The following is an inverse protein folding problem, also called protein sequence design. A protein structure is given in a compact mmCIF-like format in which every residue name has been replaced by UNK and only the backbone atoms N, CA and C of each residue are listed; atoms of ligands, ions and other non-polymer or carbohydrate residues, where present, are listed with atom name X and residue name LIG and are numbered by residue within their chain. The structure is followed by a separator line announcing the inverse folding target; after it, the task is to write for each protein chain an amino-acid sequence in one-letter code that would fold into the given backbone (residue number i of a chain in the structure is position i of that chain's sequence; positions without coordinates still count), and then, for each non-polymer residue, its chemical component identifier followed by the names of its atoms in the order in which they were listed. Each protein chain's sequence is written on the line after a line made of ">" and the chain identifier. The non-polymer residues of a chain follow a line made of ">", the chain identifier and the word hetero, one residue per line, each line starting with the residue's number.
data_IF_618418972687
#
_entry.id   IF_618418972687
#
_cell.length_a   1.000
_cell.length_b   1.000
_cell.length_c   1.000
_cell.angle_alpha   90.00
_cell.angle_beta   90.00
_cell.angle_gamma   90.00
#
_symmetry.space_group_name_H-M   'P 1'
#
loop_
_entity.id
_entity.type
_entity.pdbx_description
1 polymer ?
#
# COMPACT_ATOMS: atom_id res chain seq x y z
N UNK A 1 -11.15 3.75 -16.05
CA UNK A 1 -12.22 3.39 -15.00
C UNK A 1 -12.19 2.29 -13.85
N UNK A 2 -12.12 2.44 -12.38
CA UNK A 2 -11.69 1.44 -11.68
C UNK A 2 -12.70 0.52 -11.37
N UNK A 3 -12.41 -0.60 -12.01
CA UNK A 3 -13.08 -2.25 -11.50
C UNK A 3 -12.98 -2.82 -10.50
N UNK A 4 -11.92 -2.54 -10.47
CA UNK A 4 -11.16 -3.86 -9.79
C UNK A 4 -10.02 -3.23 -8.61
N UNK A 5 -10.43 -3.51 -7.53
CA UNK A 5 -9.57 -3.37 -6.07
C UNK A 5 -8.63 -4.09 -5.38
N UNK A 6 -7.55 -3.84 -5.32
CA UNK A 6 -7.01 -4.95 -4.05
C UNK A 6 -6.79 -3.72 -2.93
N UNK A 7 -7.36 -4.51 -1.66
CA UNK A 7 -7.01 -3.81 -0.58
C UNK A 7 -5.71 -4.55 0.19
N UNK A 8 -4.76 -4.26 0.53
CA UNK A 8 -3.62 -4.47 1.42
C UNK A 8 -3.66 -4.20 2.87
N UNK A 9 -3.94 -4.90 3.96
CA UNK A 9 -3.98 -4.87 4.78
C UNK A 9 -3.02 -5.22 6.04
N UNK A 10 -2.54 -4.49 6.83
CA UNK A 10 -1.59 -5.38 8.20
C UNK A 10 -2.48 -6.09 8.99
N UNK A 11 -1.52 -7.15 8.82
CA UNK A 11 -2.80 -8.12 9.76
C UNK A 11 -1.87 -7.68 11.04
N UNK A 12 -2.59 -7.39 12.27
CA UNK A 12 -1.91 -7.20 13.74
C UNK A 12 -2.83 -7.73 14.60
N UNK A 13 -2.37 -7.77 15.98
CA UNK A 13 -3.33 -8.56 16.97
C UNK A 13 -3.56 -7.16 17.75
N UNK A 14 -3.66 -5.96 17.21
CA UNK A 14 -4.08 -4.68 17.58
C UNK A 14 -5.92 -4.71 17.24
N UNK A 15 -6.60 -4.59 18.23
CA UNK A 15 -8.13 -4.41 17.81
C UNK A 15 -8.32 -2.80 17.31
N UNK A 16 -7.67 -1.76 16.92
CA UNK A 16 -7.82 -0.39 15.79
C UNK A 16 -7.34 -1.31 14.69
N UNK A 17 -6.74 -2.00 14.42
CA UNK A 17 -6.61 -2.20 12.76
C UNK A 17 -7.70 -3.30 12.57
N UNK A 18 -8.05 -4.23 13.48
CA UNK A 18 -9.69 -4.69 12.76
C UNK A 18 -10.61 -4.07 12.37
N UNK A 19 -10.90 -3.34 13.69
CA UNK A 19 -11.90 -1.77 13.27
C UNK A 19 -11.74 -1.06 12.30
N UNK A 20 -10.36 -0.36 11.92
CA UNK A 20 -10.49 -0.07 10.74
C UNK A 20 -10.76 -0.75 9.43
N UNK A 21 -10.05 -1.90 9.45
CA UNK A 21 -10.10 -2.60 8.35
C UNK A 21 -12.00 -3.07 8.32
N UNK A 22 -12.64 -3.33 9.40
CA UNK A 22 -14.40 -3.23 9.52
C UNK A 22 -14.81 -2.32 8.95
N UNK A 23 -14.24 -1.30 9.02
CA UNK A 23 -15.39 0.00 8.72
C UNK A 23 -14.72 0.39 7.04
N UNK A 24 -13.46 0.16 6.12
CA UNK A 24 -12.98 0.04 5.10
C UNK A 24 -14.32 -0.91 4.61
N UNK A 25 -14.19 -2.31 4.69
CA UNK A 25 -14.58 -3.35 4.08
C UNK A 25 -16.50 -2.68 3.99
N UNK A 26 -16.80 -1.84 5.08
CA UNK A 26 -18.31 -1.54 5.16
C UNK A 26 -18.29 -0.96 3.92
N UNK A 27 -17.86 0.60 3.63
CA UNK A 27 -17.58 1.19 3.00
C UNK A 27 -17.90 0.49 1.40
N UNK A 28 -16.70 -0.60 1.54
CA UNK A 28 -16.07 -0.63 -0.30
C UNK A 28 -17.07 -2.07 -0.30
N UNK A 29 -17.68 -2.89 0.63
CA UNK A 29 -19.27 -3.36 0.27
C UNK A 29 -20.64 -2.93 -0.59
N UNK A 30 -20.67 -1.49 -0.23
CA UNK A 30 -21.73 -0.56 -0.82
C UNK A 30 -21.08 -0.18 -1.89
N UNK A 31 -19.94 0.25 -2.14
CA UNK A 31 -19.63 0.45 -3.91
C UNK A 31 -19.49 -0.71 -4.72
N UNK A 32 -19.37 -1.98 -4.25
CA UNK A 32 -19.35 -3.28 -4.48
C UNK A 32 -21.14 -3.64 -5.22
N UNK A 33 -21.61 -3.37 -4.20
CA UNK A 33 -23.11 -3.17 -4.28
C UNK A 33 -23.82 -1.98 -5.96
N UNK A 34 -23.21 -0.69 -5.36
CA UNK A 34 -23.99 0.71 -6.34
C UNK A 34 -22.47 0.70 -7.26
N UNK A 35 -21.81 0.04 -7.61
CA UNK A 35 -21.25 0.28 -9.10
C UNK A 35 -20.23 -1.03 -9.22
N UNK A 36 -20.62 -2.22 -8.98
CA UNK A 36 -20.34 -3.70 -9.34
C UNK A 36 -18.74 -3.59 -9.54
N UNK A 37 -17.96 -3.10 -8.40
CA UNK A 37 -16.51 -3.56 -8.26
C UNK A 37 -16.26 -4.64 -8.10
N UNK A 38 -14.83 -5.16 -8.22
CA UNK A 38 -14.76 -6.16 -7.59
C UNK A 38 -13.26 -5.59 -6.64
N UNK A 39 -13.60 -6.66 -5.16
CA UNK A 39 -12.68 -5.72 -4.22
C UNK A 39 -12.01 -7.28 -3.84
N UNK A 40 -11.08 -7.38 -4.11
CA UNK A 40 -10.05 -8.52 -3.27
C UNK A 40 -9.21 -8.17 -1.98
N UNK A 41 -9.08 -8.83 -1.08
CA UNK A 41 -8.10 -8.59 0.31
C UNK A 41 -7.23 -9.19 0.88
N UNK A 42 -6.18 -9.09 0.68
CA UNK A 42 -4.93 -9.29 1.40
C UNK A 42 -4.35 -9.06 2.20
N UNK A 43 -3.81 -9.89 3.44
CA UNK A 43 -2.62 -9.58 4.25
C UNK A 43 -1.43 -9.28 3.30
N UNK A 44 -1.10 -8.50 3.92
CA UNK A 44 0.33 -7.99 4.11
C UNK A 44 1.56 -8.61 3.61
N UNK A 45 1.43 -9.70 4.50
CA UNK A 45 2.16 -11.27 4.70
C UNK A 45 2.34 -12.27 3.74
N UNK A 46 1.09 -11.83 2.83
CA UNK A 46 0.54 -13.10 2.19
C UNK A 46 0.78 -12.93 0.97
N UNK A 47 0.68 -11.11 0.61
CA UNK A 47 0.69 -10.58 -0.85
C UNK A 47 1.56 -10.67 -1.87
N UNK A 48 1.74 -11.11 -2.97
CA UNK A 48 1.97 -12.01 -3.83
C UNK A 48 2.75 -10.56 -4.59
N UNK A 49 3.84 -10.77 -5.77
CA UNK A 49 3.59 -9.46 -6.83
C UNK A 49 2.53 -9.89 -8.22
N UNK A 50 2.05 -11.25 -8.41
CA UNK A 50 1.23 -10.97 -8.69
C UNK A 50 -0.01 -10.64 -8.31
N UNK A 51 -0.54 -10.47 -7.39
CA UNK A 51 -1.97 -9.53 -6.79
C UNK A 51 -1.94 -8.51 -6.99
N UNK A 52 -0.54 -7.71 -7.69
CA UNK A 52 -0.64 -6.34 -8.28
C UNK A 52 -1.02 -6.21 -9.55
N UNK A 53 -1.12 -7.27 -10.42
CA UNK A 53 -0.92 -7.41 -12.13
C UNK A 53 -2.28 -6.97 -12.46
N UNK A 54 -3.67 -7.17 -11.73
CA UNK A 54 -4.87 -6.68 -12.26
C UNK A 54 -5.29 -5.68 -11.86
N UNK A 55 -5.14 -5.04 -10.73
CA UNK A 55 -6.03 -3.90 -9.65
C UNK A 55 -5.80 -2.80 -10.45
N UNK A 56 -6.86 -2.45 -11.02
CA UNK A 56 -6.78 -0.68 -11.12
C UNK A 56 -6.82 0.03 -10.31
N UNK A 57 -6.59 -0.04 -9.00
CA UNK A 57 -6.50 0.36 -7.28
C UNK A 57 -6.11 -0.51 -6.71
N UNK A 58 -4.69 0.27 -5.89
CA UNK A 58 -4.66 -0.47 -5.18
C UNK A 58 -4.83 0.55 -3.69
N UNK A 59 -5.25 -0.29 -2.57
CA UNK A 59 -5.65 0.45 -1.26
C UNK A 59 -4.32 -0.50 -0.01
N UNK A 60 -4.13 0.66 0.21
CA UNK A 60 -3.44 0.17 1.60
C UNK A 60 -3.50 0.60 2.78
N UNK A 61 -4.42 -0.26 3.51
CA UNK A 61 -4.79 0.22 5.21
C UNK A 61 -3.77 -0.32 6.67
N UNK A 62 -2.67 0.85 7.00
CA UNK A 62 -1.75 0.13 7.66
C UNK A 62 -1.27 1.63 7.96
N UNK A 63 0.06 1.43 7.93
CA UNK A 63 0.49 3.02 8.33
C UNK A 63 1.91 2.65 7.30
N UNK A 64 2.70 3.86 7.22
CA UNK A 64 3.44 4.31 6.32
C UNK A 64 4.24 2.80 5.62
N UNK A 65 5.08 1.83 7.19
CA UNK A 65 5.54 1.10 7.14
C UNK A 65 4.95 -0.44 6.04
N UNK A 66 3.57 -0.36 6.17
CA UNK A 66 2.95 -1.19 5.28
C UNK A 66 2.83 -0.75 3.78
N UNK A 67 2.75 0.58 3.68
CA UNK A 67 3.03 0.72 1.93
C UNK A 67 4.17 0.54 1.39
N UNK A 68 4.95 1.20 2.21
CA UNK A 68 6.40 1.00 1.73
C UNK A 68 7.24 -0.68 1.30
N UNK A 69 6.65 -1.34 2.55
CA UNK A 69 7.05 -3.08 2.36
C UNK A 69 6.07 -3.45 1.47
N UNK A 70 5.00 -2.90 0.66
CA UNK A 70 4.74 -3.46 -0.76
C UNK A 70 5.13 -2.66 -2.03
N UNK A 71 5.43 -1.14 -2.28
CA UNK A 71 5.76 -0.76 -3.02
C UNK A 71 6.61 -0.98 -3.81
N UNK A 72 7.52 -2.14 -3.84
CA UNK A 72 8.45 -2.64 -4.71
C UNK A 72 7.92 -3.32 -5.78
N UNK A 73 6.52 -3.99 -5.32
CA UNK A 73 6.06 -4.98 -6.39
C UNK A 73 4.71 -4.24 -7.05
N UNK A 74 4.34 -3.15 -6.80
CA UNK A 74 3.41 -2.71 -7.27
C UNK A 74 3.90 -2.04 -8.57
N UNK A 75 2.83 -2.13 -9.53
CA UNK A 75 3.42 -1.75 -11.10
C UNK A 75 3.48 0.10 -11.03
N UNK A 76 4.14 1.04 -11.57
CA UNK A 76 4.51 2.78 -11.77
C UNK A 76 2.98 3.13 -12.36
N UNK A 77 2.36 2.24 -13.21
CA UNK A 77 0.85 2.87 -13.12
C UNK A 77 -0.40 2.12 -12.69
N UNK A 78 0.31 1.99 -12.05
CA UNK A 78 -1.79 1.34 -10.69
C UNK A 78 -1.34 2.37 -9.41
N UNK A 79 -2.22 3.39 -9.65
CA UNK A 79 -2.23 3.99 -8.76
C UNK A 79 -2.32 3.16 -7.09
N UNK A 80 -2.11 4.13 -6.10
CA UNK A 80 -2.00 3.19 -4.27
C UNK A 80 -2.61 4.73 -3.91
N UNK A 81 -3.34 4.05 -3.01
CA UNK A 81 -4.36 4.97 -2.24
C UNK A 81 -3.69 4.47 -0.30
N UNK A 82 -3.09 5.04 0.50
CA UNK A 82 -2.78 4.69 1.35
C UNK A 82 -3.86 5.40 2.35
N UNK A 83 -4.47 4.65 3.13
CA UNK A 83 -5.60 4.60 4.25
C UNK A 83 -4.51 4.08 5.85
N UNK A 84 -4.86 5.43 6.48
CA UNK A 84 -3.83 5.36 8.15
C UNK A 84 -5.05 4.66 8.58
N UNK A 85 -4.64 2.76 9.23
CA UNK A 85 -5.46 2.53 10.41
C UNK A 85 -5.49 2.87 11.73
N UNK A 86 -4.49 3.21 11.93
CA UNK A 86 -4.02 4.44 13.46
C UNK A 86 -3.46 5.18 13.24
N UNK A 87 -4.06 6.45 12.85
CA UNK A 87 -3.36 7.56 12.96
C UNK A 87 -2.73 7.85 14.42
N UNK A 88 -1.80 8.99 14.23
CA UNK A 88 -1.35 9.39 15.50
C UNK A 88 -2.35 9.85 16.34
N UNK A 89 -2.10 9.74 17.65
CA UNK A 89 -2.89 10.28 18.82
C UNK A 89 -2.16 11.46 19.70
N UNK A 90 -3.03 12.33 20.40
CA UNK A 90 -2.09 13.05 21.18
C UNK A 90 -1.08 12.28 22.04
N UNK A 91 -1.34 10.93 22.60
CA UNK A 91 -0.36 9.91 23.55
C UNK A 91 0.98 9.47 22.65
N UNK A 92 1.42 10.31 21.32
CA UNK A 92 2.01 9.83 20.58
C UNK A 92 2.17 8.17 20.35
N UNK A 93 1.68 7.77 20.16
CA UNK A 93 1.05 6.56 19.65
C UNK A 93 0.35 6.70 18.14
N UNK A 94 0.54 5.61 17.81
CA UNK A 94 0.30 5.12 16.15
C UNK A 94 1.48 5.48 14.81
N UNK A 95 0.78 6.05 13.85
CA UNK A 95 1.75 6.32 12.37
C UNK A 95 1.50 7.84 12.42
N UNK A 96 2.46 8.15 11.80
CA UNK A 96 2.71 10.11 10.83
C UNK A 96 1.66 10.02 9.67
N UNK A 97 1.65 8.43 8.68
CA UNK A 97 0.82 8.67 7.72
C UNK A 97 1.65 9.56 6.76
N UNK A 98 2.57 9.45 6.44
CA UNK A 98 3.61 10.55 5.73
C UNK A 98 3.13 10.16 4.35
N UNK A 99 2.93 8.79 3.97
CA UNK A 99 2.12 8.55 2.51
C UNK A 99 0.91 8.33 2.40
N UNK A 100 0.24 8.32 3.56
CA UNK A 100 -1.36 8.13 3.73
C UNK A 100 -1.78 8.88 3.45
N UNK A 101 -3.21 9.35 2.50
CA UNK A 101 -3.53 10.37 2.21
C UNK A 101 -5.12 10.02 2.56
N UNK A 102 -5.75 9.63 3.50
CA UNK A 102 -6.84 9.39 4.15
C UNK A 102 -6.98 8.18 5.40
N UNK A 103 -7.62 7.96 5.96
CA UNK A 103 -8.15 7.61 7.25
C UNK A 103 -9.42 6.61 7.39
N UNK A 104 -9.86 6.17 8.13
CA UNK A 104 -11.27 5.58 8.58
C UNK A 104 -12.53 6.51 8.65
N UNK A 105 -11.87 7.80 8.68
CA UNK A 105 -12.69 8.79 9.32
C UNK A 105 -13.04 9.35 7.66
N UNK A 106 -12.37 9.60 6.93
CA UNK A 106 -11.82 10.46 5.52
C UNK A 106 -12.53 8.93 4.39
N UNK A 107 -12.28 7.76 4.47
CA UNK A 107 -12.16 6.81 3.82
C UNK A 107 -13.15 6.96 2.58
N UNK A 108 -14.66 6.93 3.15
CA UNK A 108 -15.83 7.02 2.52
C UNK A 108 -15.83 7.92 1.02
N UNK A 109 -15.31 9.43 1.52
CA UNK A 109 -15.37 10.74 0.71
C UNK A 109 -13.84 9.88 -0.71
N UNK A 110 -12.73 9.92 0.15
CA UNK A 110 -12.06 9.82 -0.66
C UNK A 110 -12.05 8.55 -1.78
N UNK A 111 -12.40 7.40 -1.29
CA UNK A 111 -12.48 6.26 -1.97
C UNK A 111 -13.30 6.31 -3.26
N UNK A 112 -14.69 6.85 -2.96
CA UNK A 112 -15.64 7.46 -3.94
C UNK A 112 -14.61 8.84 -5.22
N UNK A 113 -14.12 9.59 -3.77
CA UNK A 113 -13.47 10.34 -5.09
C UNK A 113 -12.12 9.97 -6.11
N UNK A 114 -11.54 8.91 -5.26
CA UNK A 114 -10.35 8.16 -6.18
C UNK A 114 -10.95 7.29 -7.46
N UNK A 115 -11.89 6.43 -7.42
CA UNK A 115 -13.22 5.46 -7.91
C UNK A 115 -13.08 6.50 -9.27
N UNK A 116 -13.78 7.71 -8.50
CA UNK A 116 -14.64 8.44 -9.71
C UNK A 116 -13.51 9.45 -10.52
N UNK A 117 -12.47 8.77 -10.24
CA UNK A 117 -11.51 10.33 -10.78
C UNK A 117 -10.83 11.52 -10.53
N UNK A 118 -11.50 11.77 -9.08
CA UNK A 118 -11.42 13.32 -8.70
C UNK A 118 -10.49 13.15 -7.80
N UNK A 119 -9.56 12.08 -7.38
CA UNK A 119 -8.45 12.31 -6.55
C UNK A 119 -7.20 12.92 -7.22
N UNK A 120 -6.76 13.60 -6.15
CA UNK A 120 -5.50 14.16 -6.57
C UNK A 120 -4.65 13.02 -6.85
N UNK A 121 -3.32 12.95 -7.66
CA UNK A 121 -2.31 11.80 -7.92
C UNK A 121 -1.16 12.46 -7.80
N UNK A 122 -0.98 12.59 -6.76
CA UNK A 122 1.08 12.52 -6.91
C UNK A 122 1.92 11.53 -7.36
N UNK A 123 2.60 11.70 -8.21
CA UNK A 123 3.72 10.76 -8.63
C UNK A 123 5.04 10.82 -7.80
N UNK A 124 5.47 10.17 -6.98
CA UNK A 124 6.86 9.72 -6.25
C UNK A 124 7.87 8.95 -7.13
N UNK A 125 9.10 9.49 -7.24
CA UNK A 125 10.11 8.87 -7.70
C UNK A 125 10.34 7.55 -6.54
N UNK A 126 11.00 6.48 -7.40
CA UNK A 126 11.40 5.46 -6.89
C UNK A 126 12.85 4.88 -6.71
N UNK A 127 13.66 4.39 -5.90
CA UNK A 127 14.78 4.19 -6.48
C UNK A 127 14.99 2.55 -6.96
N UNK A 128 15.93 2.53 -7.75
CA UNK A 128 16.41 1.14 -7.94
C UNK A 128 17.89 1.14 -7.91
N UNK A 129 18.49 0.14 -7.78
CA UNK A 129 20.21 -0.43 -7.71
C UNK A 129 19.78 -1.51 -8.87
N UNK A 130 21.48 -0.94 -9.50
CA UNK A 130 22.02 -1.92 -10.39
C UNK A 130 23.41 -2.55 -9.75
N UNK A 131 23.63 -3.39 -10.28
CA UNK A 131 24.48 -4.26 -9.38
C UNK A 131 25.49 -4.72 -10.69
N UNK A 132 26.67 -4.55 -10.74
CA UNK A 132 27.65 -5.15 -11.94
C UNK A 132 28.45 -5.73 -11.55
N UNK A 133 28.48 -7.38 -11.42
CA UNK A 133 29.21 -8.01 -10.81
C UNK A 133 30.81 -8.42 -11.58
N UNK A 134 32.05 -8.83 -10.90
CA UNK A 134 32.94 -9.45 -11.28
C UNK A 134 33.26 -9.91 -12.41
N UNK A 135 31.92 -10.67 -12.83
CA UNK A 135 31.84 -11.74 -14.12
C UNK A 135 31.16 -10.69 -14.92
N UNK A 136 30.26 -9.44 -15.17
CA UNK A 136 30.27 -8.54 -15.83
C UNK A 136 28.94 -8.84 -16.34
N UNK A 137 27.87 -9.57 -15.02
CA UNK A 137 26.46 -9.90 -15.00
C UNK A 137 26.20 -8.58 -13.98
N UNK A 138 25.00 -8.23 -14.83
CA UNK A 138 23.81 -6.85 -14.23
C UNK A 138 22.86 -7.91 -13.80
N UNK A 139 22.75 -7.31 -12.08
CA UNK A 139 21.63 -7.44 -11.38
C UNK A 139 21.19 -6.52 -11.04
N UNK A 140 19.31 -5.85 -11.46
CA UNK A 140 18.47 -4.75 -11.17
C UNK A 140 17.82 -5.41 -10.10
N UNK A 141 17.58 -4.41 -8.73
CA UNK A 141 17.02 -4.87 -7.81
C UNK A 141 15.64 -4.25 -7.89
N UNK A 142 14.81 -4.92 -6.85
CA UNK A 142 13.36 -4.42 -6.88
C UNK A 142 13.62 -2.67 -6.64
N UNK A 143 12.10 -1.66 -7.28
CA UNK A 143 12.67 -0.36 -7.04
C UNK A 143 11.78 0.11 -5.60
N UNK A 144 12.86 0.94 -4.67
CA UNK A 144 12.30 1.11 -3.71
C UNK A 144 11.58 2.57 -3.49
N UNK A 145 10.23 2.61 -2.00
CA UNK A 145 9.80 3.61 -2.25
C UNK A 145 10.81 5.03 -1.31
N UNK A 146 11.47 4.44 -0.24
CA UNK A 146 11.97 4.67 0.89
C UNK A 146 13.43 4.79 0.27
N UNK A 147 14.17 3.48 0.77
CA UNK A 147 15.62 3.56 0.90
C UNK A 147 16.27 1.94 -0.14
N UNK A 148 17.45 2.50 0.16
CA UNK A 148 17.83 0.73 -0.41
C UNK A 148 19.04 0.70 0.76
N UNK A 149 19.39 -0.47 1.26
CA UNK A 149 20.46 -0.65 2.21
C UNK A 149 21.74 -1.81 1.31
N UNK A 150 22.91 -1.24 1.24
CA UNK A 150 24.01 -2.12 0.53
C UNK A 150 24.59 -2.43 2.11
N UNK A 151 24.77 -3.16 2.43
CA UNK A 151 25.05 -4.28 3.74
C UNK A 151 25.99 -5.35 3.42
N UNK A 152 27.04 -5.46 4.11
CA UNK A 152 27.27 -6.98 3.93
C UNK A 152 26.57 -7.87 5.02
N UNK A 153 26.50 -9.22 3.86
CA UNK A 153 25.56 -10.07 5.21
C UNK A 153 26.39 -11.02 5.87
N UNK A 154 28.03 -11.35 6.01
CA UNK A 154 28.57 -11.54 6.76
C UNK A 154 28.65 -10.95 8.08
N UNK A 155 28.02 -11.43 9.15
CA UNK A 155 28.36 -10.60 10.33
C UNK A 155 30.06 -10.67 10.62
N UNK A 156 30.78 -9.63 10.97
CA UNK A 156 31.93 -10.25 11.76
C UNK A 156 31.75 -10.86 13.44
N UNK A 157 32.19 -12.19 12.87
CA UNK A 157 32.79 -12.83 14.49
C UNK A 157 33.64 -12.40 14.84
#
# INVERSE_FOLDING_TARGET
>A
MVSNVLVVYKKNFEEVHDRSLEEVRSVLDSLVSERGLNVDYTARETVRRADFMEPDLVIVLGGDGTLTSIAHSVDGSTPVMGVNSHPRDEDDEGSYGFYMGSDPSTFAEDVRAAIGGRAIVNVLPRLQAEIETTSGNVIRCDPALNDLLVANTHQYQ
#
